data_IF_323841005067
#
_entry.id   IF_323841005067
#
_cell.length_a   1.000
_cell.length_b   1.000
_cell.length_c   1.000
_cell.angle_alpha   90.00
_cell.angle_beta   90.00
_cell.angle_gamma   90.00
#
_symmetry.space_group_name_H-M   'P 1'
#
loop_
_entity.id
_entity.type
_entity.pdbx_description
1 polymer ?
#
# COMPACT_ATOMS: atom_id res chain seq x y z
N UNK A 1 14.42 19.55 11.37
CA UNK A 1 14.42 20.26 10.16
C UNK A 1 13.47 18.53 9.34
N UNK A 2 14.39 17.70 9.22
CA UNK A 2 14.63 16.26 8.44
C UNK A 2 12.78 15.18 9.48
N UNK A 3 12.48 15.48 10.26
CA UNK A 3 11.30 14.89 11.05
C UNK A 3 10.18 15.44 10.52
N UNK A 4 9.85 16.82 10.29
CA UNK A 4 9.26 17.61 9.43
C UNK A 4 8.81 17.16 8.35
N UNK A 5 9.85 16.66 7.25
CA UNK A 5 9.57 16.48 5.90
C UNK A 5 9.03 15.32 6.26
N UNK A 6 9.62 14.15 6.69
CA UNK A 6 9.53 12.55 7.52
C UNK A 6 8.07 12.45 7.47
N UNK A 7 7.29 13.33 8.14
CA UNK A 7 5.82 13.33 8.37
C UNK A 7 5.23 14.25 7.16
N UNK A 8 5.47 15.16 6.56
CA UNK A 8 5.37 15.58 5.13
C UNK A 8 4.48 14.29 4.39
N UNK A 9 5.73 13.34 4.23
CA UNK A 9 5.35 12.19 3.33
C UNK A 9 4.47 11.12 3.93
N UNK A 10 4.50 11.17 5.40
CA UNK A 10 3.84 10.29 5.78
C UNK A 10 2.04 10.76 5.76
N UNK A 11 1.90 12.32 5.21
CA UNK A 11 0.54 12.51 5.05
C UNK A 11 0.23 12.93 3.67
N UNK A 12 1.47 12.76 2.60
CA UNK A 12 1.16 12.51 1.48
C UNK A 12 0.70 11.01 1.17
N UNK A 13 1.43 9.80 1.68
CA UNK A 13 1.15 8.34 1.75
C UNK A 13 -0.47 8.42 2.08
N UNK A 14 -1.32 8.77 3.66
CA UNK A 14 -1.93 8.58 3.46
C UNK A 14 -3.47 9.11 2.22
N UNK A 15 -2.91 10.20 1.91
CA UNK A 15 -4.05 11.12 0.99
C UNK A 15 -4.17 10.54 -0.19
N UNK A 16 -2.55 9.95 -0.78
CA UNK A 16 -2.42 8.76 -1.54
C UNK A 16 -3.18 8.04 -1.49
N UNK A 17 -3.09 6.74 -0.62
CA UNK A 17 -4.13 5.70 -0.27
C UNK A 17 -5.65 6.26 -0.08
N UNK A 18 -5.90 7.28 0.22
CA UNK A 18 -7.53 7.87 0.13
C UNK A 18 -7.91 7.79 -1.49
N UNK A 19 -7.03 8.32 -2.33
CA UNK A 19 -7.26 9.18 -3.72
C UNK A 19 -7.30 7.55 -4.15
N UNK A 20 -6.40 6.57 -4.02
CA UNK A 20 -6.10 5.31 -5.00
C UNK A 20 -7.66 4.92 -4.60
N UNK A 21 -7.90 4.37 -3.40
CA UNK A 21 -9.38 3.69 -3.09
C UNK A 21 -10.65 4.28 -3.47
N UNK A 22 -10.88 5.95 -3.52
CA UNK A 22 -11.60 6.74 -3.94
C UNK A 22 -11.68 5.96 -5.53
N UNK A 23 -10.77 5.67 -6.49
CA UNK A 23 -10.88 5.27 -7.52
C UNK A 23 -11.09 4.06 -8.21
N UNK A 24 -11.20 3.48 -7.20
CA UNK A 24 -11.66 1.63 -7.42
C UNK A 24 -13.17 2.32 -7.15
N UNK A 25 -13.58 2.61 -5.82
CA UNK A 25 -15.29 2.83 -5.53
C UNK A 25 -15.99 2.97 -6.69
N UNK A 26 -15.28 3.90 -7.39
CA UNK A 26 -16.37 4.55 -8.51
C UNK A 26 -16.46 3.48 -9.68
N UNK A 27 -15.42 1.99 -9.92
CA UNK A 27 -15.49 1.47 -10.74
C UNK A 27 -16.28 0.35 -10.50
N UNK A 28 -17.32 0.11 -9.44
CA UNK A 28 -18.10 -0.65 -8.70
C UNK A 28 -17.74 -1.96 -8.64
N UNK A 29 -18.89 -3.19 -8.09
CA UNK A 29 -18.47 -3.69 -6.93
C UNK A 29 -17.24 -3.63 -5.47
N UNK A 30 -18.01 -3.24 -4.83
CA UNK A 30 -17.27 -2.57 -3.55
C UNK A 30 -17.08 -4.21 -2.89
N UNK A 31 -17.70 -5.31 -2.79
CA UNK A 31 -17.70 -6.67 -2.16
C UNK A 31 -15.61 -7.05 -2.73
N UNK A 32 -15.75 -6.47 -3.88
CA UNK A 32 -14.20 -7.07 -4.80
C UNK A 32 -12.88 -6.38 -4.02
N UNK A 33 -13.55 -4.98 -4.00
CA UNK A 33 -12.62 -4.21 -3.76
C UNK A 33 -12.20 -4.13 -2.52
N UNK A 34 -13.10 -4.09 -1.60
CA UNK A 34 -12.63 -4.40 -0.05
C UNK A 34 -12.23 -6.17 0.64
N UNK A 35 -12.79 -7.19 -0.55
CA UNK A 35 -11.99 -8.39 -0.35
C UNK A 35 -10.62 -8.55 -0.81
N UNK A 36 -9.55 -7.91 -1.65
CA UNK A 36 -8.58 -7.54 -2.34
C UNK A 36 -7.64 -6.66 -1.16
N UNK A 37 -8.85 -5.36 -0.77
CA UNK A 37 -7.98 -4.75 0.35
C UNK A 37 -7.65 -5.89 1.21
N UNK A 38 -8.38 -6.30 2.26
CA UNK A 38 -8.83 -6.96 3.63
C UNK A 38 -7.53 -8.12 3.79
N UNK A 39 -7.21 -8.68 2.22
CA UNK A 39 -6.52 -9.87 2.39
C UNK A 39 -4.90 -9.65 2.18
N UNK A 40 -5.18 -8.36 1.41
CA UNK A 40 -3.50 -8.00 1.45
C UNK A 40 -2.98 -7.27 2.50
N UNK A 41 -3.82 -6.51 3.44
CA UNK A 41 -3.98 -5.87 4.02
C UNK A 41 -3.09 -7.11 5.68
N UNK A 42 -4.07 -8.03 5.68
CA UNK A 42 -4.04 -9.38 6.55
C UNK A 42 -1.71 -9.26 6.31
N UNK A 43 -1.81 -9.81 5.03
CA UNK A 43 -0.53 -9.95 4.69
C UNK A 43 0.53 -8.95 5.15
N UNK A 44 0.00 -7.60 4.08
CA UNK A 44 1.21 -6.67 4.62
C UNK A 44 1.48 -6.20 5.91
N UNK A 45 0.55 -6.23 6.78
CA UNK A 45 0.95 -5.77 8.59
C UNK A 45 1.57 -6.98 9.07
N UNK A 46 1.35 -8.19 8.54
CA UNK A 46 2.01 -9.18 9.66
C UNK A 46 3.44 -9.41 8.65
N UNK A 47 3.88 -9.41 7.39
CA UNK A 47 4.99 -9.57 7.04
C UNK A 47 5.64 -8.38 7.54
N UNK A 48 5.28 -6.71 7.75
CA UNK A 48 6.36 -5.88 8.10
C UNK A 48 6.55 -5.95 9.83
N UNK A 49 5.66 -6.84 10.13
CA UNK A 49 5.54 -6.70 11.73
C UNK A 49 6.78 -7.83 11.93
N UNK A 50 6.65 -8.68 11.37
CA UNK A 50 8.18 -10.34 11.32
C UNK A 50 9.47 -8.66 11.10
N UNK A 51 9.74 -8.30 9.81
CA UNK A 51 10.60 -7.29 9.63
C UNK A 51 11.02 -6.42 10.50
N UNK A 52 9.87 -5.88 11.36
CA UNK A 52 10.79 -4.81 12.72
C UNK A 52 11.08 -5.91 13.74
N UNK A 53 10.40 -7.20 14.02
CA UNK A 53 11.17 -8.50 14.85
C UNK A 53 12.18 -8.27 14.92
N UNK A 54 13.06 -8.82 13.47
CA UNK A 54 13.92 -9.45 12.90
C UNK A 54 14.99 -8.00 12.90
N UNK A 55 14.75 -6.87 12.85
CA UNK A 55 15.54 -5.34 12.99
C UNK A 55 15.43 -5.61 11.14
N UNK A 56 15.00 -6.19 10.75
CA UNK A 56 15.45 -5.80 9.28
C UNK A 56 15.17 -4.22 8.49
N UNK A 57 14.41 -3.87 9.05
CA UNK A 57 14.05 -2.69 8.83
C UNK A 57 14.03 -1.60 9.57
N UNK A 58 14.29 -0.19 9.77
CA UNK A 58 14.01 0.75 11.03
C UNK A 58 12.97 2.10 10.31
N UNK A 59 12.08 2.34 10.58
CA UNK A 59 11.31 3.08 10.59
C UNK A 59 11.93 4.70 11.27
N UNK A 60 11.70 5.45 10.47
CA UNK A 60 12.33 7.03 11.23
C UNK A 60 10.82 7.61 12.03
N UNK A 61 9.73 7.55 11.37
CA UNK A 61 8.52 7.97 12.46
C UNK A 61 7.74 7.09 12.05
N UNK A 62 6.98 7.19 13.58
CA UNK A 62 6.06 6.21 14.35
C UNK A 62 4.74 7.01 14.42
N UNK A 63 3.62 6.59 13.54
CA UNK A 63 2.33 6.98 14.59
C UNK A 63 2.01 6.32 15.90
N UNK A 64 2.24 4.98 15.93
CA UNK A 64 2.14 3.96 17.27
C UNK A 64 3.22 3.60 17.65
N UNK A 65 4.25 4.27 17.69
CA UNK A 65 5.39 4.83 18.87
C UNK A 65 5.03 3.99 19.95
N UNK A 66 3.81 3.97 20.99
CA UNK A 66 3.92 2.99 22.16
C UNK A 66 3.48 1.33 21.61
N UNK A 67 2.83 1.25 20.61
CA UNK A 67 2.76 -0.26 20.13
C UNK A 67 2.95 -0.97 19.05
N UNK A 68 4.16 -0.11 18.14
CA UNK A 68 4.96 -0.79 17.10
C UNK A 68 5.70 0.25 16.58
N UNK A 69 7.13 0.03 16.44
CA UNK A 69 8.34 0.63 15.56
C UNK A 69 7.93 0.73 14.29
N UNK A 70 7.08 0.29 13.71
CA UNK A 70 6.70 0.22 12.28
C UNK A 70 6.23 1.28 11.47
N UNK A 71 6.23 0.95 10.24
CA UNK A 71 5.93 2.11 9.10
C UNK A 71 4.52 1.62 9.18
N UNK A 72 4.01 1.21 9.86
CA UNK A 72 2.23 0.92 9.82
C UNK A 72 1.39 2.11 8.74
N UNK A 73 1.84 3.01 8.22
CA UNK A 73 0.88 3.32 7.24
C UNK A 73 1.28 2.57 5.65
N UNK A 74 2.02 2.47 5.33
CA UNK A 74 2.80 2.42 4.23
C UNK A 74 2.12 0.83 4.17
N UNK A 75 2.32 -0.26 5.16
CA UNK A 75 2.22 -1.44 5.59
C UNK A 75 0.51 -1.84 5.70
N UNK A 76 -0.28 -0.72 6.04
CA UNK A 76 -1.40 -1.35 6.44
C UNK A 76 -2.29 -0.46 5.90
N UNK A 77 -2.01 0.35 5.02
CA UNK A 77 -3.02 1.43 4.44
C UNK A 77 -2.57 1.74 2.45
N UNK A 78 -1.27 2.02 2.71
CA UNK A 78 -0.71 2.37 1.37
C UNK A 78 -0.80 0.83 0.35
N UNK A 79 -0.39 -0.03 0.70
CA UNK A 79 0.53 -1.09 -0.04
C UNK A 79 -1.31 -1.67 -0.51
N UNK A 80 -1.63 -2.22 0.49
CA UNK A 80 -3.50 -2.39 0.41
C UNK A 80 -4.21 -2.02 -0.67
N UNK A 81 -3.86 -0.46 -0.65
CA UNK A 81 -4.89 0.37 -1.27
C UNK A 81 -4.50 0.21 -2.77
N UNK A 82 -2.91 0.49 -3.11
CA UNK A 82 -2.60 -0.22 -4.52
C UNK A 82 -2.22 -1.04 -5.20
N UNK A 83 -2.34 -2.28 -4.33
CA UNK A 83 -2.72 -3.80 -4.41
C UNK A 83 -4.59 -3.57 -4.98
N UNK A 84 -5.11 -3.33 -4.03
CA UNK A 84 -6.64 -2.87 -5.26
C UNK A 84 -6.46 -2.21 -5.51
N UNK A 85 -5.92 -1.38 -6.36
CA UNK A 85 -6.34 -0.27 -7.46
C UNK A 85 -5.50 -1.63 -8.76
N UNK A 86 -4.30 -2.31 -8.75
CA UNK A 86 -3.62 -3.17 -9.08
C UNK A 86 -4.87 -4.40 -9.48
N UNK A 87 -5.19 -4.84 -8.66
CA UNK A 87 -6.27 -5.99 -9.14
C UNK A 87 -7.76 -5.64 -9.34
N UNK A 88 -7.94 -4.70 -9.12
CA UNK A 88 -9.72 -4.46 -9.81
C UNK A 88 -8.98 -3.67 -11.29
N UNK A 89 -8.08 -3.30 -11.64
CA UNK A 89 -7.70 -2.76 -12.73
C UNK A 89 -6.93 -3.76 -13.63
N UNK A 90 -6.49 -4.77 -13.51
CA UNK A 90 -5.94 -5.91 -14.19
C UNK A 90 -6.50 -6.43 -15.33
N UNK A 91 -6.37 -6.46 -16.55
CA UNK A 91 -7.05 -6.73 -17.33
C UNK A 91 -6.89 -8.60 -17.86
N UNK A 92 -7.57 -9.54 -17.32
CA UNK A 92 -7.59 -10.88 -17.51
C UNK A 92 -7.58 -11.08 -19.11
N UNK A 93 -8.41 -10.63 -19.61
CA UNK A 93 -8.96 -10.74 -20.84
C UNK A 93 -8.05 -10.24 -22.11
N UNK A 94 -6.55 -8.79 -21.73
CA UNK A 94 -6.09 -8.19 -23.06
C UNK A 94 -4.93 -9.75 -23.24
N UNK A 95 -3.84 -8.61 -24.49
CA UNK A 95 -2.60 -9.16 -24.81
C UNK A 95 -1.61 -9.39 -23.39
N UNK A 96 -0.33 -9.61 -23.50
CA UNK A 96 0.46 -10.09 -22.41
C UNK A 96 1.33 -8.66 -22.28
N UNK A 97 1.73 -7.99 -22.81
CA UNK A 97 1.99 -6.61 -23.06
C UNK A 97 1.48 -5.50 -22.09
N UNK A 98 -0.15 -5.54 -22.15
CA UNK A 98 -0.58 -4.87 -21.21
C UNK A 98 -0.80 -5.42 -19.28
N UNK A 99 -0.77 -6.36 -19.65
CA UNK A 99 -0.18 -6.86 -18.26
C UNK A 99 0.83 -6.81 -17.28
N UNK A 100 2.41 -7.03 -18.78
CA UNK A 100 3.39 -6.60 -18.28
C UNK A 100 3.73 -5.09 -17.51
N UNK A 101 2.86 -4.18 -18.48
CA UNK A 101 3.13 -2.64 -18.09
C UNK A 101 2.06 -2.71 -16.63
N UNK A 102 0.81 -3.14 -16.42
CA UNK A 102 0.56 -2.65 -15.16
C UNK A 102 1.13 -3.74 -13.91
N UNK A 103 2.29 -4.81 -13.90
CA UNK A 103 2.77 -5.61 -13.21
C UNK A 103 4.10 -3.94 -12.95
N UNK A 104 4.33 -3.31 -14.00
CA UNK A 104 5.46 -3.05 -13.98
C UNK A 104 5.34 -1.24 -12.91
N UNK A 105 4.07 -0.98 -13.49
CA UNK A 105 3.24 0.31 -12.85
C UNK A 105 3.26 -0.25 -11.00
N UNK A 106 2.71 -0.82 -10.85
CA UNK A 106 2.30 -1.69 -9.34
C UNK A 106 4.08 -1.61 -8.85
N UNK A 107 4.98 -2.49 -9.52
CA UNK A 107 6.05 -2.71 -9.31
C UNK A 107 7.03 -0.87 -8.45
N UNK A 108 7.06 -0.07 -9.43
CA UNK A 108 7.49 1.30 -9.76
C UNK A 108 6.44 1.80 -8.45
N UNK A 109 5.32 1.79 -8.11
CA UNK A 109 4.77 2.55 -7.05
C UNK A 109 4.86 1.79 -5.51
N UNK A 110 5.19 0.31 -5.88
CA UNK A 110 5.74 0.18 -4.56
C UNK A 110 7.25 0.12 -4.13
N UNK A 111 8.26 0.46 -5.22
CA UNK A 111 9.49 0.75 -5.00
C UNK A 111 9.95 2.70 -4.45
N UNK A 112 8.98 3.24 -5.02
CA UNK A 112 8.61 4.76 -4.92
C UNK A 112 8.65 5.28 -3.41
N UNK A 113 8.23 4.27 -2.31
CA UNK A 113 8.03 4.32 -0.88
C UNK A 113 8.95 3.57 -0.11
#
# INVERSE_FOLDING_TARGET
>A
MLLQFDVIVQWGIMLLSVALLASVLRRGNFRKAAAAFLAYQTLSWGIDFLIVLFKLAEYPVHFFSRATDNGFEFSYLFSPAAFTVFYMTYPHKRERSRKWMQYAIFAVTMGLF
#
